data_IF_902565089657
#
_entry.id   IF_902565089657
#
_cell.length_a   1.000
_cell.length_b   1.000
_cell.length_c   1.000
_cell.angle_alpha   90.00
_cell.angle_beta   90.00
_cell.angle_gamma   90.00
#
_symmetry.space_group_name_H-M   'P 1'
#
loop_
_entity.id
_entity.type
_entity.pdbx_description
1 polymer ?
#
# COMPACT_ATOMS: atom_id res chain seq x y z
N UNK A 1 9.32 -25.15 29.48
CA UNK A 1 9.22 -23.96 30.12
C UNK A 1 10.17 -23.00 28.96
N UNK A 2 9.73 -21.91 28.19
CA UNK A 2 10.31 -20.57 27.26
C UNK A 2 11.02 -21.22 26.36
N UNK A 3 10.81 -20.23 25.02
CA UNK A 3 9.97 -19.30 24.78
C UNK A 3 10.55 -19.24 23.65
N UNK A 4 9.04 -18.18 23.03
CA UNK A 4 9.26 -17.74 21.50
C UNK A 4 10.52 -16.81 20.83
N UNK A 5 10.78 -16.99 19.76
CA UNK A 5 11.00 -15.62 19.22
C UNK A 5 10.65 -15.87 17.32
N UNK A 6 9.54 -15.55 16.90
CA UNK A 6 9.21 -14.85 15.91
C UNK A 6 10.00 -15.24 14.39
N UNK A 7 8.99 -16.39 13.72
CA UNK A 7 9.22 -16.13 12.06
C UNK A 7 8.95 -15.11 11.33
N UNK A 8 9.39 -13.65 11.01
CA UNK A 8 9.07 -13.27 9.97
C UNK A 8 10.43 -12.27 9.35
N UNK A 9 10.64 -13.32 8.29
CA UNK A 9 11.43 -12.90 6.73
C UNK A 9 10.77 -12.11 6.26
N UNK A 10 10.95 -10.77 6.17
CA UNK A 10 9.77 -10.37 5.15
C UNK A 10 10.71 -10.56 4.20
N UNK A 11 9.88 -10.57 2.57
CA UNK A 11 10.15 -11.06 1.55
C UNK A 11 10.37 -9.98 0.21
N UNK A 12 10.76 -8.49 0.83
CA UNK A 12 11.36 -7.76 0.24
C UNK A 12 12.66 -8.44 -0.51
N UNK A 13 13.38 -8.73 -0.50
CA UNK A 13 14.40 -9.03 -1.08
C UNK A 13 14.66 -9.69 -2.62
N UNK A 14 13.15 -9.82 -3.14
CA UNK A 14 12.77 -10.43 -4.58
C UNK A 14 12.83 -9.84 -5.39
N UNK A 15 12.47 -8.48 -5.52
CA UNK A 15 12.01 -7.31 -6.20
C UNK A 15 13.02 -6.61 -7.30
N UNK A 16 14.23 -6.73 -6.96
CA UNK A 16 15.79 -5.99 -7.45
C UNK A 16 15.89 -6.56 -8.61
N UNK A 17 15.66 -7.30 -9.59
CA UNK A 17 15.82 -7.90 -10.82
C UNK A 17 15.29 -7.48 -11.69
N UNK A 18 15.13 -5.71 -12.28
CA UNK A 18 15.02 -5.90 -14.03
C UNK A 18 15.31 -4.35 -13.65
N UNK A 19 16.57 -3.71 -13.57
CA UNK A 19 16.91 -2.70 -14.33
C UNK A 19 18.45 -2.23 -14.27
N UNK A 20 19.01 -2.66 -15.74
CA UNK A 20 20.33 -1.98 -15.81
C UNK A 20 20.67 -0.69 -16.51
N UNK A 21 21.24 0.65 -16.03
CA UNK A 21 21.33 1.55 -16.36
C UNK A 21 22.48 1.21 -17.79
N UNK A 22 22.23 1.35 -19.13
CA UNK A 22 23.29 1.19 -20.12
C UNK A 22 24.13 2.36 -20.22
N UNK A 23 25.37 2.39 -19.10
CA UNK A 23 26.32 3.11 -19.62
C UNK A 23 27.07 3.10 -20.96
N UNK A 24 26.97 4.60 -21.53
CA UNK A 24 27.45 4.29 -22.68
C UNK A 24 29.30 5.09 -22.17
N UNK A 25 30.42 4.67 -23.14
CA UNK A 25 31.81 4.58 -22.66
C UNK A 25 32.08 6.02 -22.93
N UNK A 26 32.95 6.76 -22.32
CA UNK A 26 34.22 7.18 -22.64
C UNK A 26 34.73 8.77 -21.62
N UNK A 27 35.86 8.17 -20.62
CA UNK A 27 36.96 9.49 -20.64
C UNK A 27 36.40 10.04 -19.16
N UNK A 28 37.70 9.84 -18.79
CA UNK A 28 38.66 10.78 -17.35
C UNK A 28 38.45 10.53 -16.09
N UNK A 29 39.05 9.43 -15.33
CA UNK A 29 38.77 9.54 -13.93
C UNK A 29 39.54 11.28 -13.29
N UNK A 30 38.69 11.71 -12.56
CA UNK A 30 38.61 12.81 -11.71
C UNK A 30 38.06 12.24 -9.86
N UNK A 31 39.27 12.25 -8.96
CA UNK A 31 38.87 11.99 -7.83
C UNK A 31 37.88 12.25 -7.43
N UNK A 32 36.87 13.20 -7.90
CA UNK A 32 35.48 13.80 -7.54
C UNK A 32 34.66 13.12 -7.98
N UNK A 33 34.58 11.83 -8.83
CA UNK A 33 33.66 10.98 -9.53
C UNK A 33 33.54 10.23 -7.90
N UNK A 34 34.30 10.08 -7.27
CA UNK A 34 33.68 8.80 -6.45
C UNK A 34 33.03 9.60 -4.86
N UNK A 35 32.75 10.64 -5.14
CA UNK A 35 32.07 11.15 -4.35
C UNK A 35 30.52 11.89 -4.45
N UNK A 36 30.48 11.67 -5.44
CA UNK A 36 29.14 11.97 -6.67
C UNK A 36 28.41 10.35 -7.08
N UNK A 37 29.16 9.03 -7.10
CA UNK A 37 28.61 8.19 -6.80
C UNK A 37 27.91 8.38 -5.86
N UNK A 38 28.37 8.19 -4.14
CA UNK A 38 28.28 7.93 -3.32
C UNK A 38 26.96 8.55 -2.81
N UNK A 39 26.98 10.23 -3.05
CA UNK A 39 25.06 10.85 -3.11
C UNK A 39 24.41 10.43 -3.58
N UNK A 40 24.81 10.26 -4.91
CA UNK A 40 23.84 9.03 -5.97
C UNK A 40 23.31 8.09 -5.64
N UNK A 41 24.16 7.35 -4.94
CA UNK A 41 23.72 5.82 -4.39
C UNK A 41 22.81 6.00 -2.90
N UNK A 42 23.05 6.83 -2.77
CA UNK A 42 22.06 7.18 -0.97
C UNK A 42 21.06 7.78 -1.33
N UNK A 43 20.81 8.75 -2.66
CA UNK A 43 19.48 9.44 -3.23
C UNK A 43 18.59 7.92 -3.55
N UNK A 44 18.98 7.39 -4.30
CA UNK A 44 18.04 6.75 -4.97
C UNK A 44 17.65 5.34 -4.31
N UNK A 45 17.76 4.96 -2.77
CA UNK A 45 17.37 4.28 -1.92
C UNK A 45 15.95 4.57 -1.28
N UNK A 46 15.11 5.72 -2.09
CA UNK A 46 14.18 6.42 -1.20
C UNK A 46 13.08 5.98 -2.35
N UNK A 47 12.85 4.61 -2.32
CA UNK A 47 11.77 4.10 -2.83
C UNK A 47 10.50 3.43 -1.84
N UNK A 48 9.35 3.88 -1.76
CA UNK A 48 8.22 3.68 -1.43
C UNK A 48 8.09 2.97 0.09
N UNK A 49 8.54 3.38 1.19
CA UNK A 49 7.97 3.28 2.59
C UNK A 49 6.56 3.12 2.93
N UNK A 50 5.69 4.04 2.27
CA UNK A 50 4.33 4.06 2.48
C UNK A 50 3.15 3.13 1.98
N UNK A 51 3.47 2.52 0.73
CA UNK A 51 2.62 1.73 0.02
C UNK A 51 3.12 0.20 0.34
N UNK A 52 2.06 -0.65 0.87
CA UNK A 52 2.03 -1.73 1.17
C UNK A 52 1.09 -3.13 0.15
N UNK A 53 2.05 -4.04 0.02
CA UNK A 53 0.75 -5.12 -0.05
C UNK A 53 0.44 -6.13 1.26
N UNK A 54 -0.45 -5.93 1.36
CA UNK A 54 -0.95 -6.93 2.30
C UNK A 54 -2.24 -7.83 2.40
N UNK A 55 -1.53 -8.84 3.39
CA UNK A 55 -2.80 -9.76 2.54
C UNK A 55 -3.71 -9.86 4.04
N UNK A 56 -5.26 -9.57 3.67
CA UNK A 56 -6.13 -9.99 4.48
C UNK A 56 -7.32 -10.93 4.46
N UNK A 57 -7.76 -11.15 5.71
CA UNK A 57 -8.88 -12.29 5.54
C UNK A 57 -9.88 -11.64 6.44
N UNK A 58 -11.14 -11.68 5.88
CA UNK A 58 -12.30 -11.14 6.17
C UNK A 58 -13.19 -11.74 5.95
N UNK A 59 -14.82 -11.84 6.62
CA UNK A 59 -15.73 -12.31 6.55
C UNK A 59 -16.60 -11.59 5.37
N UNK A 60 -17.44 -11.62 3.81
CA UNK A 60 -18.17 -10.62 3.14
C UNK A 60 -19.40 -11.73 3.31
N UNK A 61 -20.43 -10.28 3.37
CA UNK A 61 -21.97 -11.02 3.37
C UNK A 61 -22.48 -10.61 2.13
N UNK A 62 -22.59 -12.10 1.26
CA UNK A 62 -22.95 -12.32 0.20
C UNK A 62 -24.99 -12.03 0.00
N UNK A 63 -25.54 -10.84 -0.52
CA UNK A 63 -26.74 -10.74 -0.72
C UNK A 63 -27.73 -12.14 -1.84
N UNK A 64 -28.77 -12.53 -1.34
CA UNK A 64 -29.16 -13.81 -1.63
C UNK A 64 -29.82 -13.42 -3.20
N UNK A 65 -29.73 -12.08 -4.01
CA UNK A 65 -30.23 -11.64 -5.42
C UNK A 65 -28.44 -12.00 -6.33
N UNK A 66 -27.78 -12.21 -5.76
CA UNK A 66 -26.31 -12.54 -6.44
C UNK A 66 -26.34 -14.04 -6.38
N UNK A 67 -26.87 -15.03 -5.81
CA UNK A 67 -27.27 -16.34 -5.67
C UNK A 67 -27.72 -16.93 -7.15
N UNK A 68 -26.82 -17.49 -7.40
CA UNK A 68 -26.92 -18.18 -8.99
C UNK A 68 -26.08 -17.36 -10.15
N UNK A 69 -25.13 -16.42 -9.90
CA UNK A 69 -24.13 -15.86 -10.69
C UNK A 69 -23.01 -16.54 -10.55
N UNK A 70 -21.84 -16.01 -11.12
CA UNK A 70 -20.83 -16.51 -10.89
C UNK A 70 -19.87 -15.79 -9.56
N UNK A 71 -20.47 -16.71 -8.98
CA UNK A 71 -19.71 -16.32 -7.24
C UNK A 71 -17.97 -15.61 -7.22
N UNK A 72 -17.67 -16.04 -8.16
CA UNK A 72 -15.68 -15.53 -7.92
C UNK A 72 -15.91 -14.51 -7.98
N UNK A 73 -16.82 -13.54 -9.10
CA UNK A 73 -16.75 -12.73 -9.58
C UNK A 73 -17.50 -11.35 -8.84
N UNK A 74 -18.70 -12.21 -8.00
CA UNK A 74 -19.31 -11.45 -7.62
C UNK A 74 -18.87 -10.64 -6.13
N UNK A 75 -17.63 -12.08 -5.22
CA UNK A 75 -17.48 -11.68 -4.60
C UNK A 75 -15.98 -10.98 -4.50
N UNK A 76 -15.45 -10.70 -5.51
CA UNK A 76 -15.02 -9.80 -5.99
C UNK A 76 -15.08 -8.29 -5.85
N UNK A 77 -16.24 -7.73 -6.36
CA UNK A 77 -16.66 -6.86 -6.81
C UNK A 77 -17.41 -6.64 -5.12
N UNK A 78 -17.98 -7.37 -4.37
CA UNK A 78 -18.45 -6.98 -2.95
C UNK A 78 -17.30 -6.61 -2.13
N UNK A 79 -16.19 -7.49 -2.13
CA UNK A 79 -14.76 -7.02 -1.70
C UNK A 79 -14.09 -5.77 -1.68
N UNK A 80 -14.25 -5.17 -3.54
CA UNK A 80 -13.64 -4.12 -3.74
C UNK A 80 -14.94 -2.97 -3.25
N UNK A 81 -15.94 -2.90 -3.26
CA UNK A 81 -16.76 -2.38 -2.93
C UNK A 81 -16.68 -2.00 -1.37
N UNK A 82 -16.38 -3.43 -0.68
CA UNK A 82 -16.58 -3.00 0.99
C UNK A 82 -15.24 -2.13 1.10
N UNK A 83 -13.79 -3.18 1.36
CA UNK A 83 -12.74 -2.38 1.51
C UNK A 83 -12.03 -1.43 0.57
N UNK A 84 -12.24 -1.03 -0.69
CA UNK A 84 -11.55 -0.09 -1.35
C UNK A 84 -12.06 1.34 -0.77
N UNK A 85 -11.00 2.36 -0.46
CA UNK A 85 -11.48 3.79 -0.39
C UNK A 85 -11.67 3.25 1.65
N UNK A 86 -11.66 2.24 2.03
CA UNK A 86 -11.49 2.33 3.59
C UNK A 86 -10.18 2.39 4.74
N UNK A 87 -10.61 3.29 5.52
CA UNK A 87 -9.52 2.97 6.38
C UNK A 87 -8.97 2.55 7.54
N UNK A 88 -8.42 1.53 7.71
CA UNK A 88 -7.97 0.38 8.48
C UNK A 88 -7.21 1.13 9.84
N UNK A 89 -7.14 1.08 10.80
CA UNK A 89 -6.04 1.51 11.85
C UNK A 89 -4.94 0.98 11.70
N UNK A 90 -4.57 -0.76 11.45
CA UNK A 90 -3.48 -0.92 11.32
C UNK A 90 -2.87 -0.63 10.22
N UNK A 91 -3.48 -1.16 9.04
CA UNK A 91 -3.17 -1.03 7.55
C UNK A 91 -3.03 0.13 6.55
N UNK A 92 -3.51 1.56 7.59
CA UNK A 92 -3.75 2.76 6.58
C UNK A 92 -4.95 2.77 5.50
N UNK A 93 -5.14 3.53 4.97
CA UNK A 93 -5.92 3.34 3.58
C UNK A 93 -5.98 2.82 2.76
N UNK A 94 -7.03 1.34 2.29
CA UNK A 94 -7.24 0.67 1.51
C UNK A 94 -7.38 1.21 0.36
N UNK A 95 -6.25 1.16 -1.25
CA UNK A 95 -6.61 2.11 -2.54
C UNK A 95 -6.93 0.47 -2.95
N UNK A 96 -6.48 -0.61 -3.41
CA UNK A 96 -7.15 -1.65 -4.11
C UNK A 96 -7.27 -2.98 -3.65
N UNK A 97 -8.34 -3.46 -3.75
CA UNK A 97 -8.18 -5.36 -3.43
C UNK A 97 -8.40 -6.19 -4.61
N UNK A 98 -7.24 -7.49 -4.54
CA UNK A 98 -6.87 -7.69 -5.74
C UNK A 98 -6.84 -9.09 -5.22
N UNK A 99 -6.93 -10.22 -6.01
CA UNK A 99 -6.40 -11.72 -5.55
C UNK A 99 -7.50 -12.51 -4.43
N UNK A 100 -8.67 -11.69 -4.79
CA UNK A 100 -10.13 -12.63 -3.80
C UNK A 100 -9.83 -13.87 -4.24
N UNK A 101 -9.85 -14.74 -3.06
CA UNK A 101 -9.34 -16.07 -2.76
C UNK A 101 -10.70 -16.37 -1.88
N UNK A 102 -12.13 -17.17 -1.87
CA UNK A 102 -12.48 -17.88 -0.44
C UNK A 102 -11.77 -18.65 -0.14
N UNK A 103 -12.30 -18.73 1.20
CA UNK A 103 -11.76 -19.88 2.00
C UNK A 103 -12.82 -20.42 2.89
N UNK A 104 -13.45 -21.75 2.88
CA UNK A 104 -13.91 -22.80 3.39
C UNK A 104 -15.30 -22.60 2.42
N UNK A 105 -16.50 -23.18 3.49
CA UNK A 105 -17.64 -23.21 2.90
C UNK A 105 -18.38 -21.98 3.29
N UNK A 106 -19.01 -21.93 2.49
CA UNK A 106 -20.05 -19.98 2.84
C UNK A 106 -21.38 -20.31 4.42
N UNK A 107 -21.67 -20.14 4.83
CA UNK A 107 -22.45 -20.23 6.00
C UNK A 107 -23.55 -19.16 5.79
N UNK A 108 -24.76 -20.20 5.55
CA UNK A 108 -25.98 -19.25 5.10
C UNK A 108 -26.76 -19.07 6.83
N UNK A 109 -27.02 -17.70 7.51
CA UNK A 109 -27.57 -17.33 8.61
C UNK A 109 -29.38 -17.63 8.12
N UNK A 110 -30.09 -18.00 9.06
CA UNK A 110 -31.24 -18.38 9.12
C UNK A 110 -31.91 -16.95 9.38
N UNK A 111 -32.59 -16.19 8.64
CA UNK A 111 -33.44 -14.91 9.06
C UNK A 111 -32.85 -13.89 7.85
N UNK A 112 -31.54 -14.07 7.40
CA UNK A 112 -31.62 -12.67 6.64
C UNK A 112 -31.09 -13.78 5.55
N UNK A 113 -31.41 -14.44 5.04
CA UNK A 113 -31.01 -15.99 3.26
C UNK A 113 -29.62 -14.96 2.88
N UNK A 114 -28.66 -14.28 3.30
CA UNK A 114 -27.50 -14.23 3.08
C UNK A 114 -26.67 -15.16 3.28
N UNK A 115 -25.80 -15.73 2.42
CA UNK A 115 -24.64 -16.16 2.58
C UNK A 115 -22.97 -15.34 2.96
N UNK A 116 -22.47 -15.80 4.21
CA UNK A 116 -21.55 -15.40 4.79
C UNK A 116 -20.17 -16.01 4.02
N UNK A 117 -19.20 -15.47 3.63
CA UNK A 117 -18.17 -16.39 3.15
C UNK A 117 -16.43 -15.80 3.72
N UNK A 118 -15.86 -16.12 4.01
CA UNK A 118 -14.60 -16.16 4.78
C UNK A 118 -13.74 -15.73 3.27
N UNK A 119 -13.38 -14.98 3.13
CA UNK A 119 -12.44 -14.37 1.90
C UNK A 119 -10.84 -13.99 2.12
N UNK A 120 -9.77 -14.43 1.44
CA UNK A 120 -8.50 -14.02 1.82
C UNK A 120 -7.84 -13.26 0.63
N UNK A 121 -7.45 -11.95 0.45
CA UNK A 121 -7.31 -10.93 -0.71
C UNK A 121 -6.00 -9.85 -0.33
N UNK A 122 -5.14 -9.72 -1.75
CA UNK A 122 -4.45 -8.74 -1.36
C UNK A 122 -4.73 -7.78 -1.59
N UNK A 123 -4.97 -6.84 -0.43
CA UNK A 123 -4.95 -4.93 -0.36
C UNK A 123 -3.44 -4.50 -0.40
N UNK A 124 -3.86 -3.31 -1.76
CA UNK A 124 -2.46 -2.24 -1.70
C UNK A 124 -3.34 -0.90 -0.96
N UNK A 125 -2.25 -1.01 0.19
CA UNK A 125 -2.66 0.04 1.17
C UNK A 125 -1.72 1.32 1.55
N UNK A 126 -2.40 2.19 1.54
CA UNK A 126 -1.13 3.54 1.82
C UNK A 126 -1.29 3.98 3.30
N UNK A 127 -0.43 3.79 4.18
CA UNK A 127 0.04 4.27 5.06
C UNK A 127 1.42 4.88 6.07
N UNK A 128 1.35 6.40 5.66
CA UNK A 128 2.15 7.34 6.25
C UNK A 128 2.61 6.66 7.32
N UNK A 129 3.78 6.60 7.69
CA UNK A 129 4.52 6.69 9.01
C UNK A 129 4.80 7.99 9.45
N UNK A 130 5.16 8.33 10.80
CA UNK A 130 5.87 9.40 11.82
C UNK A 130 7.01 9.94 11.41
N UNK A 131 7.50 10.48 11.22
CA UNK A 131 8.91 10.95 10.59
C UNK A 131 9.57 10.55 9.55
N UNK A 132 8.63 9.93 8.70
CA UNK A 132 8.64 9.73 7.25
C UNK A 132 8.58 10.92 6.37
N UNK A 133 10.09 10.54 5.45
CA UNK A 133 10.52 11.71 3.87
C UNK A 133 9.51 11.32 3.02
N UNK A 134 8.72 12.56 2.33
CA UNK A 134 7.45 11.86 1.53
C UNK A 134 7.65 12.87 0.55
N UNK A 135 7.66 12.71 -0.79
CA UNK A 135 7.24 13.65 -2.19
C UNK A 135 6.24 13.69 -2.06
N UNK A 136 5.80 15.49 -2.46
CA UNK A 136 3.86 15.58 -2.31
C UNK A 136 4.25 16.82 -3.58
N UNK A 137 2.95 16.68 -4.35
CA UNK A 137 2.80 18.36 -5.28
C UNK A 137 1.80 18.95 -4.39
N UNK A 138 2.01 20.08 -4.39
CA UNK A 138 1.86 21.10 -3.58
C UNK A 138 -0.01 21.55 -4.42
N UNK A 139 -1.25 21.50 -4.10
CA UNK A 139 -2.07 21.71 -4.15
C UNK A 139 -3.10 22.66 -4.33
N UNK A 140 -2.34 23.84 -3.19
CA UNK A 140 -3.20 24.67 -2.65
C UNK A 140 -2.47 25.55 -1.53
N UNK A 141 -2.56 26.79 -1.60
CA UNK A 141 -2.18 27.86 -0.62
C UNK A 141 -2.88 28.52 -0.17
N UNK A 142 -2.74 28.67 1.39
CA UNK A 142 -3.88 29.21 2.16
C UNK A 142 -2.54 30.35 3.41
N UNK A 143 -3.82 30.85 3.78
CA UNK A 143 -3.05 32.14 4.53
C UNK A 143 -2.52 31.13 5.77
N UNK A 144 -2.84 30.03 6.34
CA UNK A 144 -2.68 29.55 7.55
C UNK A 144 -1.10 28.17 7.00
N UNK A 145 -0.84 27.96 5.38
CA UNK A 145 -0.11 27.21 5.52
C UNK A 145 -0.60 26.19 3.89
N UNK A 146 -0.06 25.19 3.36
CA UNK A 146 0.10 24.78 2.09
C UNK A 146 -0.61 23.12 2.26
N UNK A 147 -1.56 23.10 1.36
CA UNK A 147 -2.26 21.66 1.00
C UNK A 147 -1.54 20.86 -0.03
N UNK A 148 -0.67 19.91 0.23
CA UNK A 148 0.34 18.72 -0.65
C UNK A 148 -0.10 17.85 -0.80
N UNK A 149 -0.80 17.23 -1.99
CA UNK A 149 -0.80 15.78 -2.40
C UNK A 149 0.31 15.04 -1.83
N UNK A 150 0.22 13.77 -1.36
CA UNK A 150 0.76 13.09 -0.89
C UNK A 150 1.07 11.09 -1.57
N UNK A 151 0.05 11.35 -2.69
CA UNK A 151 -0.33 10.44 -3.04
C UNK A 151 -2.10 10.26 -2.96
N UNK A 152 -2.71 9.75 -2.48
CA UNK A 152 -4.46 9.39 -2.52
C UNK A 152 -4.95 10.42 -1.59
N UNK A 153 -3.64 11.10 -0.13
CA UNK A 153 -4.27 11.75 0.87
C UNK A 153 -3.23 12.99 0.38
N UNK A 154 -4.27 14.03 1.22
CA UNK A 154 -3.83 15.46 1.35
C UNK A 154 -3.23 15.72 2.95
N UNK A 155 -1.35 16.33 2.42
CA UNK A 155 -0.95 17.02 4.20
C UNK A 155 -1.17 18.13 4.03
N UNK A 156 -1.38 18.85 5.21
CA UNK A 156 -1.50 19.98 5.51
C UNK A 156 -0.20 20.36 6.48
N UNK A 157 0.67 21.66 5.29
CA UNK A 157 1.85 21.97 6.50
C UNK A 157 1.56 23.10 6.86
N UNK A 158 1.95 23.26 7.94
CA UNK A 158 1.25 24.52 8.65
C UNK A 158 2.29 25.68 8.51
N UNK A 159 1.56 27.03 7.92
CA UNK A 159 3.02 28.09 8.04
C UNK A 159 3.97 28.08 9.02
N UNK A 160 3.80 27.84 10.28
CA UNK A 160 5.07 28.03 10.87
C UNK A 160 5.91 27.26 10.46
N UNK A 161 5.71 26.00 10.27
CA UNK A 161 6.59 25.19 9.92
C UNK A 161 7.97 25.22 8.49
N UNK A 162 7.40 26.03 7.82
CA UNK A 162 7.88 26.45 6.64
C UNK A 162 9.29 27.26 6.58
N UNK A 163 9.07 28.32 7.11
CA UNK A 163 10.14 29.47 7.15
C UNK A 163 10.22 29.58 8.81
N UNK A 164 11.58 29.97 8.87
CA UNK A 164 12.22 30.27 9.87
C UNK A 164 12.12 32.00 10.21
#
# INVERSE_FOLDING_TARGET
MDGLIFSSFSPCLQYLGRRRPRFADGGIFSSLFFTTIFIWHCIFQIGDFMYYMVKMENTIRIPPEHIGKNLEEVSEKIVQETFESTMDKNNGLILIAKNVQRSGEGKIIHGDGAIYQDVKFDALTFKPELQEIIDGIICDIVEFGAFCHIGPLDALIYKSQIMD
#
